data_IF_983454208384
#
_entry.id   IF_983454208384
#
_cell.length_a   1.000
_cell.length_b   1.000
_cell.length_c   1.000
_cell.angle_alpha   90.00
_cell.angle_beta   90.00
_cell.angle_gamma   90.00
#
_symmetry.space_group_name_H-M   'P 1'
#
loop_
_entity.id
_entity.type
_entity.pdbx_description
1 polymer ?
#
# COMPACT_ATOMS: atom_id res chain seq x y z
N UNK A 1 13.79 2.13 -9.20
CA UNK A 1 12.68 1.93 -9.51
C UNK A 1 11.51 1.23 -8.91
N UNK A 2 10.56 2.56 -8.44
CA UNK A 2 9.37 2.31 -7.35
C UNK A 2 8.31 1.00 -7.90
N UNK A 3 7.76 0.22 -6.89
CA UNK A 3 7.27 -0.76 -7.12
C UNK A 3 5.85 -0.84 -6.37
N UNK A 4 4.80 -1.30 -6.66
CA UNK A 4 3.49 -1.71 -5.54
C UNK A 4 3.03 -2.50 -5.44
N UNK A 5 2.65 -3.05 -4.03
CA UNK A 5 2.73 -4.71 -3.93
C UNK A 5 0.77 -4.98 -3.44
N UNK A 6 -0.03 -5.54 -3.92
CA UNK A 6 -0.85 -5.51 -3.39
C UNK A 6 -1.61 -6.42 -2.25
N UNK A 7 -1.92 -5.94 -1.12
CA UNK A 7 -2.12 -6.11 0.65
C UNK A 7 -2.82 -7.99 0.15
N UNK A 8 -3.22 -8.32 -0.86
CA UNK A 8 -3.12 -10.23 -1.09
C UNK A 8 -1.69 -10.73 -1.52
N UNK A 9 -0.87 -10.19 -2.37
CA UNK A 9 0.36 -10.70 -2.10
C UNK A 9 1.52 -10.66 -0.81
N UNK A 10 1.52 -9.67 -0.38
CA UNK A 10 1.86 -9.10 1.07
C UNK A 10 1.32 -10.24 2.44
N UNK A 11 0.17 -10.83 2.19
CA UNK A 11 -0.34 -11.49 3.00
C UNK A 11 0.10 -12.57 2.74
N UNK A 12 0.36 -13.10 1.05
CA UNK A 12 0.40 -14.44 0.83
C UNK A 12 2.47 -14.59 0.92
N UNK A 13 2.88 -13.80 0.96
CA UNK A 13 4.52 -13.92 1.80
C UNK A 13 4.43 -13.84 3.04
N UNK A 14 3.55 -13.56 3.97
CA UNK A 14 3.19 -13.93 5.04
C UNK A 14 3.32 -15.28 5.64
N UNK A 15 2.82 -16.30 4.27
CA UNK A 15 2.08 -17.14 5.04
C UNK A 15 0.73 -17.38 5.38
N UNK A 16 0.52 -16.34 4.81
CA UNK A 16 -1.29 -15.68 5.94
C UNK A 16 -2.19 -15.36 4.36
N UNK A 17 -2.03 -16.09 3.68
CA UNK A 17 -2.76 -15.99 2.01
C UNK A 17 -4.21 -15.04 2.17
N UNK A 18 -5.29 -15.39 3.50
CA UNK A 18 -6.60 -15.11 3.76
C UNK A 18 -6.43 -13.85 4.30
N UNK A 19 -5.27 -13.01 4.51
CA UNK A 19 -5.30 -12.01 5.82
C UNK A 19 -4.79 -10.75 4.83
N UNK A 20 -5.62 -10.40 3.38
CA UNK A 20 -5.56 -9.06 2.90
C UNK A 20 -6.04 -7.99 3.82
N UNK A 21 -7.40 -8.62 4.32
CA UNK A 21 -7.90 -7.38 5.07
C UNK A 21 -7.22 -6.91 6.35
N UNK A 22 -6.62 -8.03 7.05
CA UNK A 22 -5.65 -7.61 8.15
C UNK A 22 -4.81 -7.33 8.05
N UNK A 23 -3.61 -7.08 6.80
CA UNK A 23 -2.48 -6.55 6.36
C UNK A 23 -2.97 -5.10 5.96
N UNK A 24 -3.81 -4.80 5.38
CA UNK A 24 -4.62 -3.53 4.90
C UNK A 24 -4.84 -2.76 6.59
N UNK A 25 -5.34 -3.58 7.23
CA UNK A 25 -5.42 -2.81 8.66
C UNK A 25 -4.22 -2.37 9.73
N UNK A 26 -3.94 -2.83 9.52
CA UNK A 26 -2.02 -2.94 10.08
C UNK A 26 -1.36 -1.54 9.30
N UNK A 27 -1.21 -1.71 8.18
CA UNK A 27 -0.71 -0.53 6.83
C UNK A 27 -1.42 0.83 7.37
N UNK A 28 -2.53 0.77 7.39
CA UNK A 28 -3.44 1.93 8.37
C UNK A 28 -2.96 1.85 9.34
N UNK A 29 -3.03 1.12 10.62
CA UNK A 29 -2.43 1.70 12.02
C UNK A 29 -1.00 1.89 11.64
N UNK A 30 -0.13 1.90 10.86
CA UNK A 30 1.04 2.89 10.20
C UNK A 30 1.68 3.63 11.64
N UNK A 31 2.34 4.00 12.18
CA UNK A 31 2.79 4.75 13.09
C UNK A 31 3.34 5.78 12.45
N UNK A 32 4.38 5.10 11.59
CA UNK A 32 5.64 6.05 10.83
C UNK A 32 5.70 5.67 9.16
N UNK A 33 4.15 6.11 8.66
CA UNK A 33 4.03 6.46 7.53
C UNK A 33 5.19 6.64 6.12
N UNK A 34 6.16 6.90 6.72
CA UNK A 34 7.02 7.09 5.44
C UNK A 34 8.11 6.70 5.63
N UNK A 35 8.77 6.42 6.68
CA UNK A 35 9.79 5.38 7.48
C UNK A 35 9.30 3.89 7.06
N UNK A 36 8.35 3.21 7.13
CA UNK A 36 7.88 2.09 6.67
C UNK A 36 6.75 2.39 5.68
N UNK A 37 6.58 1.61 4.69
CA UNK A 37 6.91 2.23 3.20
C UNK A 37 4.92 1.96 2.69
N UNK A 38 4.04 1.99 3.95
CA UNK A 38 2.67 1.58 3.66
C UNK A 38 2.06 2.42 2.43
N UNK A 39 2.74 3.29 2.02
CA UNK A 39 2.46 3.48 0.69
C UNK A 39 2.52 3.17 -0.69
N UNK A 40 3.20 1.88 -0.29
CA UNK A 40 3.25 0.98 -1.68
C UNK A 40 2.76 0.01 -1.66
N UNK A 41 1.00 -0.04 -0.97
CA UNK A 41 0.90 -1.61 -0.54
C UNK A 41 -0.52 -0.90 -1.14
N UNK A 42 -1.33 -1.61 -2.09
CA UNK A 42 -2.34 -1.71 -2.77
C UNK A 42 -3.42 -2.56 -2.66
N UNK A 43 -4.77 -2.20 -3.48
CA UNK A 43 -5.67 -3.05 -3.94
C UNK A 43 -5.47 -3.99 -5.05
N UNK A 44 -5.61 -5.42 -5.21
CA UNK A 44 -5.40 -6.19 -6.41
C UNK A 44 -5.95 -5.56 -7.27
N UNK A 45 -6.68 -4.89 -7.70
CA UNK A 45 -6.65 -4.12 -9.24
C UNK A 45 -5.85 -3.06 -9.36
N UNK A 46 -4.72 -2.68 -8.18
CA UNK A 46 -4.03 -1.05 -8.06
C UNK A 46 -4.97 -0.12 -7.26
N UNK A 47 -6.09 -0.73 -6.77
CA UNK A 47 -6.66 0.39 -6.30
C UNK A 47 -6.42 1.11 -4.89
N UNK A 48 -6.16 2.40 -5.04
CA UNK A 48 -5.42 3.64 -3.99
C UNK A 48 -6.61 3.29 -2.79
N UNK A 49 -6.34 2.75 -1.65
CA UNK A 49 -7.44 2.54 -0.74
C UNK A 49 -6.22 2.64 0.48
N UNK A 50 -6.85 3.03 1.61
CA UNK A 50 -5.66 3.06 2.90
C UNK A 50 -4.72 3.99 3.24
N UNK A 51 -4.48 4.52 3.72
CA UNK A 51 -3.23 5.26 4.39
C UNK A 51 -3.56 6.24 5.49
N UNK A 52 -2.52 6.02 6.40
CA UNK A 52 -3.12 6.92 7.71
C UNK A 52 -2.78 8.25 7.70
N UNK A 53 -1.83 8.84 6.88
CA UNK A 53 -2.01 10.35 6.10
C UNK A 53 -2.99 10.42 5.37
N UNK A 54 -3.64 9.90 4.46
CA UNK A 54 -4.77 10.57 3.59
C UNK A 54 -4.02 9.97 1.78
N UNK A 55 -5.28 9.95 0.82
CA UNK A 55 -4.68 9.00 -0.25
C UNK A 55 -4.05 10.32 -1.08
N UNK A 56 -3.95 11.47 -0.69
CA UNK A 56 -3.26 13.05 -1.20
C UNK A 56 -1.68 12.76 -1.21
N UNK A 57 -1.25 12.38 0.07
CA UNK A 57 -0.17 11.86 0.72
C UNK A 57 0.36 10.65 0.20
N UNK A 58 -0.64 9.60 -0.17
CA UNK A 58 -0.06 8.24 -0.59
C UNK A 58 0.31 8.44 -2.36
N UNK A 59 -0.69 9.30 -3.12
CA UNK A 59 -0.40 9.51 -4.39
C UNK A 59 0.90 10.66 -4.46
N UNK A 60 0.65 11.32 -3.44
CA UNK A 60 2.52 11.87 -3.76
C UNK A 60 3.47 11.02 -3.41
N UNK A 61 3.84 10.25 -2.46
CA UNK A 61 4.92 9.89 -2.36
C UNK A 61 5.26 8.61 -3.18
N UNK A 62 3.82 8.03 -4.02
CA UNK A 62 4.33 7.37 -5.02
C UNK A 62 4.75 7.83 -6.37
N UNK A 63 4.24 9.23 -6.44
CA UNK A 63 4.87 9.97 -8.03
C UNK A 63 6.36 10.38 -7.75
N UNK A 64 6.40 10.56 -6.27
CA UNK A 64 7.95 11.04 -5.92
C UNK A 64 9.36 9.65 -5.52
N UNK A 65 8.64 8.70 -6.03
CA UNK A 65 9.20 7.05 -6.19
C UNK A 65 8.91 6.58 -7.68
N UNK A 66 8.42 7.88 -8.77
CA UNK A 66 9.23 7.32 -10.03
C UNK A 66 7.53 6.77 -10.86
N UNK A 67 6.53 6.05 -9.12
CA UNK A 67 5.43 5.05 -9.61
C UNK A 67 4.40 5.72 -10.79
N UNK A 68 4.05 5.16 -12.18
CA UNK A 68 2.96 5.89 -12.86
C UNK A 68 1.73 5.68 -12.20
N UNK A 69 0.29 6.22 -12.36
CA UNK A 69 -0.61 6.16 -11.77
C UNK A 69 -1.68 5.86 -12.26
N UNK A 70 -1.86 4.92 -13.34
CA UNK A 70 -3.41 4.99 -14.02
C UNK A 70 -4.38 3.96 -12.91
N UNK A 71 -4.86 4.44 -11.09
CA UNK A 71 -5.07 3.56 -10.42
C UNK A 71 -6.34 3.81 -10.78
N UNK A 72 -6.80 2.81 -10.98
CA UNK A 72 -8.76 2.73 -11.41
C UNK A 72 -9.66 2.95 -10.18
#
# INVERSE_FOLDING_TARGET
MGGVEAYGDLAYRLNKPKAARAVGGACKANPLPILIPCHRVVGANGSLTGFSAGLKWKIRLLRAEGVELPLH
#
